data_IF_812733386567
#
_entry.id   IF_812733386567
#
_cell.length_a   1.000
_cell.length_b   1.000
_cell.length_c   1.000
_cell.angle_alpha   90.00
_cell.angle_beta   90.00
_cell.angle_gamma   90.00
#
_symmetry.space_group_name_H-M   'P 1'
#
loop_
_entity.id
_entity.type
_entity.pdbx_description
1 polymer ?
#
# COMPACT_ATOMS: atom_id res chain seq x y z
N UNK A 1 44.38 -82.32 49.49
CA UNK A 1 45.23 -81.94 47.89
C UNK A 1 44.11 -80.36 47.99
N UNK A 2 44.80 -79.21 47.96
CA UNK A 2 44.17 -78.01 47.47
C UNK A 2 44.68 -77.25 46.41
N UNK A 3 43.80 -76.64 45.32
CA UNK A 3 44.36 -75.91 44.02
C UNK A 3 43.68 -74.43 44.89
N UNK A 4 44.56 -73.50 44.72
CA UNK A 4 44.14 -72.00 44.60
C UNK A 4 43.66 -71.82 43.22
N UNK A 5 42.98 -71.05 42.95
CA UNK A 5 42.67 -70.47 42.08
C UNK A 5 42.70 -69.10 41.94
N UNK A 6 43.31 -68.34 41.14
CA UNK A 6 43.69 -66.69 41.44
C UNK A 6 42.61 -65.77 40.28
N UNK A 7 42.13 -65.04 41.08
CA UNK A 7 41.25 -64.08 40.86
C UNK A 7 42.34 -63.23 40.26
N UNK A 8 42.08 -62.92 38.27
CA UNK A 8 42.64 -61.52 38.28
C UNK A 8 41.69 -60.32 38.28
N UNK A 9 41.31 -59.07 38.30
CA UNK A 9 40.70 -57.92 38.95
C UNK A 9 41.09 -57.58 37.47
N UNK A 10 40.14 -57.01 36.23
CA UNK A 10 40.61 -56.53 35.25
C UNK A 10 39.60 -55.29 35.38
N UNK A 11 40.17 -53.91 35.51
CA UNK A 11 39.64 -52.27 36.07
C UNK A 11 39.21 -52.36 34.09
N UNK A 12 37.83 -52.10 33.89
CA UNK A 12 37.39 -51.48 32.96
C UNK A 12 37.54 -49.83 33.20
N UNK A 13 38.11 -49.18 32.88
CA UNK A 13 38.12 -47.74 32.99
C UNK A 13 36.12 -47.20 32.07
N UNK A 14 35.49 -47.08 32.02
CA UNK A 14 34.55 -46.40 31.48
C UNK A 14 34.70 -44.98 31.30
N UNK A 15 35.29 -44.55 30.87
CA UNK A 15 35.01 -42.89 30.61
C UNK A 15 33.91 -42.37 29.52
N UNK A 16 33.17 -41.94 30.00
CA UNK A 16 31.70 -41.08 30.18
C UNK A 16 32.01 -39.51 29.75
N UNK A 17 32.07 -39.98 28.38
CA UNK A 17 32.27 -38.36 27.80
C UNK A 17 30.70 -37.81 27.80
N UNK A 18 30.51 -36.47 28.48
CA UNK A 18 29.45 -35.68 28.91
C UNK A 18 29.53 -35.16 27.57
N UNK A 19 28.88 -35.13 26.64
CA UNK A 19 28.32 -34.72 25.77
C UNK A 19 27.45 -33.37 26.12
N UNK A 20 28.02 -32.18 26.59
CA UNK A 20 27.28 -31.14 26.61
C UNK A 20 26.89 -30.86 25.41
N UNK A 21 25.67 -30.50 25.10
CA UNK A 21 24.46 -30.42 24.17
C UNK A 21 24.10 -28.82 24.79
N UNK A 22 24.92 -28.02 24.61
CA UNK A 22 23.76 -26.46 24.83
C UNK A 22 22.63 -26.53 24.25
N UNK A 23 21.38 -26.22 25.46
CA UNK A 23 19.65 -25.94 24.52
C UNK A 23 20.26 -24.82 23.31
N UNK A 24 20.27 -25.71 22.19
CA UNK A 24 20.15 -24.61 20.73
C UNK A 24 18.11 -24.09 21.02
N UNK A 25 18.32 -22.80 21.69
CA UNK A 25 16.87 -22.01 21.72
C UNK A 25 16.64 -22.00 20.10
N UNK A 26 15.86 -22.93 19.66
CA UNK A 26 15.33 -22.73 18.25
C UNK A 26 14.28 -21.29 18.63
N UNK A 27 14.66 -20.09 18.18
CA UNK A 27 14.02 -19.26 17.92
C UNK A 27 13.14 -19.30 17.09
N UNK A 28 11.47 -19.34 17.23
CA UNK A 28 10.74 -19.74 16.43
C UNK A 28 10.86 -18.41 15.49
N UNK A 29 10.70 -18.33 14.60
CA UNK A 29 10.60 -17.21 13.15
C UNK A 29 9.26 -16.72 13.55
N UNK A 30 9.79 -15.17 13.86
CA UNK A 30 8.47 -14.69 14.10
C UNK A 30 7.66 -14.55 12.61
N UNK A 31 6.13 -14.54 12.72
CA UNK A 31 5.42 -14.31 11.19
C UNK A 31 4.59 -12.79 11.14
N UNK A 32 6.00 -12.58 10.25
CA UNK A 32 5.54 -11.18 9.23
C UNK A 32 4.39 -11.15 9.02
N UNK A 33 3.38 -10.70 8.78
CA UNK A 33 1.81 -10.52 8.44
C UNK A 33 1.48 -9.35 7.34
N UNK A 34 1.77 -9.81 6.01
CA UNK A 34 1.60 -8.64 5.08
C UNK A 34 0.07 -8.41 4.80
N UNK A 35 -0.49 -6.99 5.05
CA UNK A 35 -1.63 -6.86 4.40
C UNK A 35 -1.78 -6.59 2.90
N UNK A 36 -2.48 -7.16 1.81
CA UNK A 36 -2.86 -6.37 0.43
C UNK A 36 -4.02 -6.38 0.62
N UNK A 37 -4.54 -5.20 -0.29
CA UNK A 37 -5.59 -4.47 -0.57
C UNK A 37 -5.64 -5.27 -1.97
N UNK A 38 -6.98 -4.74 -2.68
CA UNK A 38 -6.82 -4.75 -3.99
C UNK A 38 -7.13 -3.06 -4.65
N UNK A 39 -6.27 -2.95 -5.26
CA UNK A 39 -6.12 -1.55 -5.32
C UNK A 39 -4.82 -1.57 -6.50
N UNK A 40 -6.09 -2.20 -7.84
CA UNK A 40 -5.37 -1.70 -9.13
C UNK A 40 -4.72 -0.09 -9.33
N UNK A 41 -3.86 -0.35 -10.42
CA UNK A 41 -2.64 -0.86 -10.71
C UNK A 41 -1.74 -1.67 -9.97
N UNK A 42 -1.84 -1.40 -8.53
CA UNK A 42 -0.72 -1.77 -7.22
C UNK A 42 -0.93 -3.34 -7.08
N UNK A 43 -2.43 -3.67 -6.90
CA UNK A 43 -2.29 -5.30 -6.67
C UNK A 43 -3.47 -5.20 -7.14
N UNK A 44 -3.54 -6.77 -7.83
CA UNK A 44 -4.74 -7.26 -8.99
C UNK A 44 -4.87 -8.45 -8.33
N UNK A 45 -6.40 -8.71 -7.67
CA UNK A 45 -6.70 -9.87 -6.64
C UNK A 45 -7.10 -11.27 -8.10
N UNK A 46 -7.83 -10.50 -9.15
CA UNK A 46 -8.54 -11.22 -9.95
C UNK A 46 -8.44 -10.45 -11.75
N UNK A 47 -9.20 -11.81 -12.16
CA UNK A 47 -9.15 -11.10 -13.77
C UNK A 47 -7.70 -11.37 -14.92
N UNK A 48 -7.50 -11.31 -15.67
CA UNK A 48 -6.68 -11.82 -16.35
C UNK A 48 -5.29 -10.82 -16.25
N UNK A 49 -5.33 -9.82 -15.60
CA UNK A 49 -3.66 -9.13 -14.70
C UNK A 49 -3.82 -9.38 -13.80
N UNK A 50 -4.28 -10.94 -12.99
CA UNK A 50 -4.30 -10.75 -11.70
C UNK A 50 -2.73 -11.09 -11.67
N UNK A 51 -2.14 -10.81 -10.01
CA UNK A 51 -0.35 -10.63 -9.63
C UNK A 51 0.78 -9.77 -10.93
N UNK A 52 -0.11 -8.92 -12.03
CA UNK A 52 0.66 -8.31 -12.49
C UNK A 52 0.13 -6.50 -11.81
N UNK A 53 0.42 -6.46 -10.94
CA UNK A 53 0.11 -5.05 -10.08
C UNK A 53 1.71 -4.82 -9.90
N UNK A 54 2.14 -3.78 -9.54
CA UNK A 54 3.79 -3.07 -9.05
C UNK A 54 3.75 -3.28 -7.95
N UNK A 55 2.70 -3.38 -6.85
CA UNK A 55 3.17 -4.32 -5.80
C UNK A 55 2.88 -5.91 -5.40
N UNK A 56 2.43 -6.35 -6.36
CA UNK A 56 2.44 -8.06 -6.75
C UNK A 56 3.84 -8.37 -6.85
N UNK A 57 4.47 -7.30 -7.37
CA UNK A 57 5.57 -7.74 -7.77
C UNK A 57 6.73 -7.19 -6.91
N UNK A 58 6.97 -6.25 -6.26
CA UNK A 58 7.54 -5.48 -5.17
C UNK A 58 7.60 -6.56 -3.91
N UNK A 59 6.45 -7.07 -3.25
CA UNK A 59 6.21 -7.92 -2.30
C UNK A 59 6.74 -9.11 -2.71
N UNK A 60 7.15 -10.08 -3.45
CA UNK A 60 7.88 -10.72 -3.71
C UNK A 60 9.57 -11.01 -3.54
N UNK A 61 9.89 -9.95 -3.92
CA UNK A 61 11.22 -9.50 -3.67
C UNK A 61 11.70 -8.49 -1.96
N UNK A 62 10.56 -7.84 -1.63
CA UNK A 62 10.85 -8.06 -0.15
C UNK A 62 11.15 -8.97 0.88
N UNK A 63 10.09 -10.15 0.52
CA UNK A 63 9.97 -11.79 0.91
C UNK A 63 11.24 -12.07 0.90
N UNK A 64 12.13 -12.30 -0.25
CA UNK A 64 13.39 -12.90 -0.71
C UNK A 64 14.44 -12.45 0.12
N UNK A 65 14.53 -11.23 0.58
CA UNK A 65 15.11 -10.58 1.21
C UNK A 65 15.21 -10.43 2.95
N UNK A 66 14.31 -10.90 3.22
CA UNK A 66 13.96 -10.95 4.43
C UNK A 66 13.43 -12.41 5.17
N UNK A 67 14.69 -13.84 4.96
CA UNK A 67 14.43 -15.05 5.03
C UNK A 67 14.17 -14.86 6.44
N UNK A 68 14.96 -14.00 7.67
CA UNK A 68 14.63 -14.10 8.84
C UNK A 68 13.28 -14.43 9.28
N UNK A 69 12.20 -13.97 9.01
CA UNK A 69 11.04 -13.69 8.72
C UNK A 69 9.70 -14.93 8.39
N UNK A 70 8.78 -15.75 8.98
CA UNK A 70 8.20 -16.55 8.34
C UNK A 70 6.90 -15.33 7.92
N UNK A 71 6.44 -15.82 6.42
CA UNK A 71 5.52 -14.42 5.80
C UNK A 71 4.57 -14.68 5.66
N UNK A 72 3.54 -14.52 5.69
CA UNK A 72 2.02 -14.78 5.31
C UNK A 72 1.42 -13.37 4.70
N UNK A 73 0.45 -14.10 3.46
CA UNK A 73 0.18 -12.65 2.75
C UNK A 73 -1.86 -12.90 3.26
N UNK A 74 -2.16 -11.98 3.48
CA UNK A 74 -3.64 -11.56 3.90
C UNK A 74 -4.25 -10.76 3.09
N UNK A 75 -5.39 -11.22 2.51
CA UNK A 75 -5.98 -10.00 1.12
C UNK A 75 -7.23 -9.59 2.42
N UNK A 76 -6.58 -8.21 2.20
CA UNK A 76 -7.95 -7.61 3.06
C UNK A 76 -8.69 -6.47 2.62
N UNK A 77 -10.15 -6.03 3.27
CA UNK A 77 -10.38 -4.97 2.74
C UNK A 77 -9.51 -3.23 3.94
N UNK A 78 -10.18 -2.17 3.16
CA UNK A 78 -9.22 -1.07 4.11
C UNK A 78 -9.49 -1.21 5.40
N UNK A 79 -10.88 -1.15 5.87
CA UNK A 79 -11.45 -1.25 7.12
C UNK A 79 -10.89 -2.36 8.23
N UNK A 80 -10.55 -3.75 7.67
CA UNK A 80 -9.82 -4.79 8.47
C UNK A 80 -8.21 -4.44 8.12
N UNK A 81 -7.68 -3.94 7.35
CA UNK A 81 -6.32 -3.65 7.26
C UNK A 81 -5.72 -2.49 8.17
N UNK A 82 -6.38 -1.29 8.31
CA UNK A 82 -6.67 -0.32 9.41
C UNK A 82 -6.40 -0.60 10.67
N UNK A 83 -7.52 -2.04 11.08
CA UNK A 83 -7.80 -1.85 12.08
C UNK A 83 -6.60 -3.16 12.91
N UNK A 84 -6.00 -4.23 11.76
CA UNK A 84 -4.93 -4.77 12.20
C UNK A 84 -3.67 -4.14 12.60
N UNK A 85 -3.45 -2.95 11.66
CA UNK A 85 -2.34 -2.10 12.12
C UNK A 85 -1.92 -1.44 13.04
N UNK A 86 -3.92 -1.24 14.00
CA UNK A 86 -3.62 -0.65 15.43
C UNK A 86 -3.66 -1.31 16.26
N UNK A 87 -3.86 -2.82 16.28
CA UNK A 87 -3.79 -3.92 17.10
C UNK A 87 -1.80 -4.42 17.40
N UNK A 88 -1.68 -4.49 18.59
CA UNK A 88 -0.20 -4.98 18.70
C UNK A 88 0.28 -6.13 18.00
N UNK A 89 -0.08 -6.25 17.00
CA UNK A 89 0.69 -7.29 15.92
C UNK A 89 1.75 -7.34 15.34
N UNK A 90 2.64 -8.22 14.74
CA UNK A 90 3.65 -8.07 13.51
C UNK A 90 2.81 -8.24 12.13
N UNK A 91 2.45 -6.97 11.72
CA UNK A 91 1.80 -7.00 10.69
C UNK A 91 2.04 -5.86 9.63
N UNK A 92 2.15 -5.90 8.58
CA UNK A 92 2.85 -4.72 7.88
C UNK A 92 1.94 -4.67 6.42
N UNK A 93 1.86 -3.52 6.02
CA UNK A 93 0.98 -2.81 4.72
C UNK A 93 1.99 -2.54 3.84
N UNK A 94 2.27 -2.69 2.41
CA UNK A 94 3.40 -2.20 1.57
C UNK A 94 2.79 -0.94 1.02
N UNK A 95 2.04 -0.78 1.07
CA UNK A 95 1.70 0.81 0.53
C UNK A 95 0.65 1.68 1.04
N UNK A 96 1.30 3.02 2.01
CA UNK A 96 0.84 3.73 3.00
C UNK A 96 0.93 5.04 2.39
N UNK A 97 -0.11 5.92 2.52
CA UNK A 97 0.20 7.45 2.35
C UNK A 97 0.58 7.37 4.16
N UNK A 98 1.73 8.16 4.21
CA UNK A 98 1.96 8.50 5.76
C UNK A 98 1.17 9.85 6.33
N UNK A 99 0.94 9.51 7.17
CA UNK A 99 -0.25 10.65 8.12
C UNK A 99 -0.07 11.02 9.21
N UNK A 100 -0.26 12.04 9.81
CA UNK A 100 -0.27 12.49 11.42
C UNK A 100 -1.02 11.05 12.36
N UNK A 101 -2.11 10.93 12.06
CA UNK A 101 -2.73 10.04 12.40
C UNK A 101 -2.42 8.47 12.18
N UNK A 102 -2.18 8.29 11.59
CA UNK A 102 -1.50 6.78 11.01
C UNK A 102 0.07 6.48 11.95
N UNK A 103 0.81 7.75 11.98
CA UNK A 103 1.86 7.55 12.71
C UNK A 103 1.75 7.55 14.34
N UNK A 104 0.72 7.47 14.89
CA UNK A 104 0.21 7.23 16.34
C UNK A 104 0.16 5.56 16.73
N UNK A 105 -0.01 4.49 15.63
CA UNK A 105 0.13 3.34 15.32
C UNK A 105 0.71 2.56 14.60
N UNK A 106 1.68 3.44 13.59
CA UNK A 106 2.05 2.71 12.16
C UNK A 106 3.87 3.55 12.29
N UNK A 107 4.32 2.65 12.48
CA UNK A 107 5.66 2.95 12.19
C UNK A 107 6.17 2.74 10.48
N UNK A 108 6.78 3.88 9.98
CA UNK A 108 6.85 3.76 8.22
C UNK A 108 8.64 3.42 8.03
N UNK A 109 8.49 2.78 7.12
CA UNK A 109 9.39 3.06 6.06
C UNK A 109 10.42 4.45 5.45
N UNK A 110 11.23 4.27 4.93
CA UNK A 110 11.63 5.36 4.37
C UNK A 110 11.02 5.03 2.62
N UNK A 111 11.12 6.10 1.45
CA UNK A 111 10.00 5.91 0.78
C UNK A 111 10.23 4.57 -0.58
N UNK A 112 9.15 3.59 -0.54
CA UNK A 112 8.57 2.61 -1.11
C UNK A 112 9.08 2.57 -2.37
N UNK A 113 7.98 3.27 -3.07
CA UNK A 113 8.14 3.76 -4.34
C UNK A 113 6.52 4.85 -4.23
N UNK A 114 7.28 6.04 -5.85
CA UNK A 114 6.06 6.86 -5.70
C UNK A 114 4.98 7.09 -6.73
N UNK A 115 3.91 7.46 -6.48
CA UNK A 115 2.66 7.28 -7.30
C UNK A 115 2.10 8.54 -7.70
N UNK A 116 1.30 9.17 -9.02
CA UNK A 116 0.86 10.09 -9.24
C UNK A 116 -0.45 10.31 -8.83
N UNK A 117 -0.50 11.61 -7.83
CA UNK A 117 -1.14 12.34 -7.06
C UNK A 117 -2.79 11.81 -7.21
N UNK A 118 -3.54 11.62 -6.26
CA UNK A 118 -5.09 11.47 -6.47
C UNK A 118 -5.58 12.58 -6.89
N UNK A 119 -6.70 12.89 -7.70
CA UNK A 119 -7.49 13.81 -8.26
C UNK A 119 -8.68 13.29 -8.42
N UNK A 120 -9.93 13.92 -9.31
CA UNK A 120 -10.93 14.08 -9.40
C UNK A 120 -11.64 14.20 -10.72
N UNK A 121 -12.49 12.43 -10.99
CA UNK A 121 -13.17 12.52 -12.14
C UNK A 121 -14.66 12.73 -12.59
N UNK A 122 -14.55 13.17 -13.36
CA UNK A 122 -15.88 14.03 -14.26
C UNK A 122 -16.27 13.06 -15.32
N UNK A 123 -17.61 13.06 -15.55
CA UNK A 123 -18.06 12.11 -17.00
C UNK A 123 -18.33 13.81 -17.94
N UNK A 124 -17.71 13.12 -18.87
CA UNK A 124 -16.98 14.17 -19.96
C UNK A 124 -18.14 14.99 -19.98
N UNK A 125 -19.66 14.39 -20.25
CA UNK A 125 -20.89 15.25 -20.97
C UNK A 125 -20.99 16.25 -19.49
N UNK A 126 -20.31 16.36 -18.66
CA UNK A 126 -20.70 16.91 -17.56
C UNK A 126 -19.85 18.78 -17.38
N UNK A 127 -18.36 18.31 -18.46
CA UNK A 127 -17.35 19.15 -18.53
C UNK A 127 -17.72 20.33 -18.20
N UNK A 128 -18.92 20.48 -19.40
CA UNK A 128 -19.13 22.61 -19.08
C UNK A 128 -19.92 23.04 -17.74
N UNK A 129 -20.81 22.12 -17.04
CA UNK A 129 -21.24 22.49 -15.98
C UNK A 129 -20.12 22.69 -14.85
N UNK A 130 -19.09 21.98 -14.60
CA UNK A 130 -17.73 21.97 -14.00
C UNK A 130 -16.89 23.11 -14.08
N UNK A 131 -16.78 23.35 -15.49
CA UNK A 131 -15.94 24.38 -15.60
C UNK A 131 -15.86 25.61 -14.87
N UNK A 132 -16.53 26.37 -14.02
CA UNK A 132 -16.55 26.88 -13.06
C UNK A 132 -15.42 26.30 -11.60
N UNK A 133 -15.17 25.69 -11.57
CA UNK A 133 -13.90 24.53 -10.82
C UNK A 133 -12.80 24.02 -11.25
N UNK A 134 -12.78 24.00 -12.58
CA UNK A 134 -11.29 24.79 -13.52
C UNK A 134 -10.58 25.21 -13.66
N UNK A 135 -9.34 25.67 -13.07
CA UNK A 135 -8.18 26.53 -13.71
C UNK A 135 -7.38 26.31 -13.95
N UNK A 136 -6.32 25.85 -14.85
CA UNK A 136 -4.90 25.70 -15.24
C UNK A 136 -4.72 24.37 -15.51
N UNK A 137 -6.03 23.10 -15.72
CA UNK A 137 -5.81 21.98 -15.76
C UNK A 137 -6.15 21.16 -14.46
N UNK A 138 -6.47 21.88 -13.51
CA UNK A 138 -6.61 21.80 -11.90
C UNK A 138 -8.00 21.71 -11.51
N UNK A 139 -8.85 21.09 -10.80
CA UNK A 139 -9.72 21.11 -9.83
C UNK A 139 -10.01 21.82 -8.75
N UNK A 140 -10.56 22.63 -7.96
CA UNK A 140 -10.90 23.75 -7.21
C UNK A 140 -12.08 22.28 -6.32
N UNK A 141 -11.51 21.67 -5.35
CA UNK A 141 -12.63 20.89 -4.97
C UNK A 141 -13.04 21.06 -3.79
N UNK A 142 -12.31 22.56 -2.93
CA UNK A 142 -12.87 23.16 -2.05
C UNK A 142 -14.45 23.83 -2.17
N UNK A 143 -14.03 24.87 -3.68
CA UNK A 143 -15.16 25.22 -3.77
C UNK A 143 -16.18 24.62 -4.53
N UNK A 144 -16.17 23.40 -5.12
CA UNK A 144 -17.31 22.41 -5.90
C UNK A 144 -17.57 21.96 -4.39
N UNK A 145 -17.09 21.25 -3.01
CA UNK A 145 -18.08 20.86 -2.14
C UNK A 145 -18.42 22.20 -1.23
N UNK A 146 -18.32 23.51 -1.39
CA UNK A 146 -19.25 24.44 -0.89
C UNK A 146 -20.28 24.90 -1.92
N UNK A 147 -20.22 24.15 -2.96
CA UNK A 147 -21.69 24.31 -3.85
C UNK A 147 -22.47 23.79 -3.15
N UNK A 148 -23.87 24.39 -3.17
CA UNK A 148 -25.46 23.41 -3.04
C UNK A 148 -25.37 22.42 -3.20
N UNK A 149 -25.05 22.06 -4.30
CA UNK A 149 -25.33 20.61 -5.22
C UNK A 149 -24.21 19.67 -5.50
N UNK A 150 -23.39 19.85 -4.99
CA UNK A 150 -21.85 19.21 -5.07
C UNK A 150 -22.19 17.56 -4.78
N UNK A 151 -21.83 16.79 -4.71
CA UNK A 151 -21.53 15.27 -4.28
C UNK A 151 -20.50 14.63 -5.05
N UNK A 152 -19.65 14.44 -3.84
CA UNK A 152 -17.86 13.48 -3.92
C UNK A 152 -18.51 12.25 -3.38
N UNK A 153 -18.25 10.97 -4.71
CA UNK A 153 -17.45 10.06 -4.28
C UNK A 153 -16.50 9.79 -3.80
N UNK A 154 -16.37 9.27 -2.74
CA UNK A 154 -14.68 8.86 -1.90
C UNK A 154 -14.84 7.28 -1.08
N UNK A 155 -13.85 6.69 -1.02
CA UNK A 155 -13.53 5.59 -0.80
C UNK A 155 -13.21 5.63 0.73
N UNK A 156 -14.31 5.05 2.03
CA UNK A 156 -13.84 5.51 3.14
C UNK A 156 -12.52 4.55 3.76
N UNK A 157 -12.02 5.47 5.17
CA UNK A 157 -10.85 5.26 5.51
C UNK A 157 -9.88 5.33 4.93
N UNK A 158 -10.04 5.80 3.43
CA UNK A 158 -8.90 6.10 2.68
C UNK A 158 -7.92 7.62 2.77
N UNK A 159 -6.69 7.76 2.74
CA UNK A 159 -6.16 9.14 2.81
C UNK A 159 -6.00 9.49 1.07
N UNK A 160 -6.28 10.31 0.80
CA UNK A 160 -6.11 11.34 -0.72
C UNK A 160 -4.73 12.22 -0.79
N UNK A 161 -4.19 12.48 0.65
CA UNK A 161 -3.54 13.20 0.20
C UNK A 161 -3.85 14.38 1.40
N UNK A 162 -2.23 14.98 1.71
CA UNK A 162 -2.95 16.23 2.94
C UNK A 162 -4.04 17.16 2.71
N UNK A 163 -3.77 17.45 1.26
CA UNK A 163 -5.03 18.93 0.96
C UNK A 163 -6.43 18.46 0.59
N UNK A 164 -6.50 17.18 0.09
CA UNK A 164 -7.33 16.72 0.51
C UNK A 164 -8.46 16.16 0.98
N UNK A 165 -7.55 15.34 1.95
CA UNK A 165 -8.21 14.92 3.37
C UNK A 165 -8.51 15.76 4.31
N UNK A 166 -7.98 16.95 4.29
CA UNK A 166 -8.54 18.27 4.97
C UNK A 166 -9.89 19.10 4.37
N UNK A 167 -9.84 18.51 2.84
CA UNK A 167 -10.75 19.76 2.49
C UNK A 167 -12.12 18.85 2.75
N UNK A 168 -11.81 17.29 2.76
CA UNK A 168 -12.71 16.51 3.04
C UNK A 168 -13.74 16.66 4.17
N UNK A 169 -12.52 16.43 5.54
CA UNK A 169 -13.23 16.48 6.49
C UNK A 169 -13.70 17.90 6.50
N UNK A 170 -13.52 19.06 6.20
CA UNK A 170 -14.22 20.32 6.66
C UNK A 170 -15.88 20.30 5.41
N UNK A 171 -15.72 19.30 4.33
CA UNK A 171 -17.00 19.48 3.81
C UNK A 171 -18.26 18.86 4.59
N UNK A 172 -19.15 19.25 4.04
CA UNK A 172 -20.49 18.74 4.29
C UNK A 172 -20.52 17.25 4.57
N UNK A 173 -21.28 16.49 5.50
CA UNK A 173 -21.14 15.27 4.97
C UNK A 173 -22.08 15.00 4.39
N UNK A 174 -23.19 15.59 3.76
CA UNK A 174 -24.44 15.17 3.18
C UNK A 174 -23.77 15.56 1.34
N UNK A 175 -22.46 16.12 1.03
CA UNK A 175 -21.93 16.19 -0.12
C UNK A 175 -20.77 15.02 -0.57
N UNK A 176 -21.13 14.50 0.71
CA UNK A 176 -19.55 13.42 0.96
C UNK A 176 -20.57 11.61 0.79
N UNK A 177 -20.40 10.98 -0.36
CA UNK A 177 -20.72 9.60 -0.70
C UNK A 177 -19.65 9.01 0.14
N UNK A 178 -18.83 8.30 0.75
CA UNK A 178 -18.79 7.24 1.27
C UNK A 178 -18.82 5.90 1.40
N UNK A 179 -17.56 5.21 0.19
CA UNK A 179 -18.30 3.88 -0.33
C UNK A 179 -17.50 3.15 0.58
N UNK A 180 -17.49 1.80 1.61
CA UNK A 180 -16.99 0.72 2.09
C UNK A 180 -17.28 -0.49 1.06
N UNK A 181 -16.00 -1.38 1.22
CA UNK A 181 -15.55 -2.96 0.84
C UNK A 181 -14.33 -3.10 -0.18
N UNK A 182 -14.82 -3.65 -0.88
CA UNK A 182 -13.52 -4.45 -1.69
C UNK A 182 -13.68 -3.48 -2.83
N UNK A 183 -15.05 -3.47 -3.70
CA UNK A 183 -14.86 -3.05 -5.03
C UNK A 183 -15.42 -1.47 -4.73
N UNK A 184 -14.83 -0.76 -3.71
CA UNK A 184 -15.63 0.64 -3.88
C UNK A 184 -15.47 2.11 -4.49
N UNK A 185 -14.25 1.53 -5.54
CA UNK A 185 -14.10 2.36 -6.35
C UNK A 185 -15.08 2.14 -7.80
N UNK A 186 -15.11 1.04 -7.99
CA UNK A 186 -16.13 0.31 -9.17
C UNK A 186 -17.85 0.92 -8.82
N UNK A 187 -17.87 0.92 -7.56
CA UNK A 187 -19.51 1.00 -7.07
C UNK A 187 -19.62 2.21 -7.22
N UNK A 188 -18.61 3.47 -6.80
CA UNK A 188 -18.74 5.12 -7.28
C UNK A 188 -18.83 5.15 -8.67
N UNK A 189 -17.98 4.55 -9.35
CA UNK A 189 -18.00 4.65 -10.98
C UNK A 189 -19.49 4.70 -11.47
N UNK A 190 -19.97 3.83 -11.22
CA UNK A 190 -21.41 2.84 -11.39
C UNK A 190 -22.53 4.31 -10.86
N UNK A 191 -22.22 4.61 -9.23
CA UNK A 191 -23.24 5.83 -9.17
C UNK A 191 -23.13 7.07 -9.79
N UNK A 192 -22.01 7.38 -10.48
CA UNK A 192 -21.42 8.39 -11.01
C UNK A 192 -22.20 8.43 -12.31
N UNK A 193 -21.81 6.85 -13.04
CA UNK A 193 -22.14 6.73 -14.61
C UNK A 193 -24.01 7.11 -14.50
N UNK A 194 -24.83 6.97 -13.09
CA UNK A 194 -26.31 6.99 -13.13
C UNK A 194 -26.67 8.30 -12.75
N UNK A 195 -25.53 9.23 -12.44
CA UNK A 195 -26.26 10.92 -12.18
C UNK A 195 -26.04 10.88 -11.11
N UNK A 196 -25.67 9.75 -10.06
CA UNK A 196 -25.74 9.79 -8.36
C UNK A 196 -24.53 10.79 -7.53
N UNK A 197 -23.59 10.98 -8.44
CA UNK A 197 -22.39 11.27 -7.96
C UNK A 197 -21.99 12.46 -9.15
N UNK A 198 -21.35 14.11 -9.44
CA UNK A 198 -20.80 14.45 -10.08
C UNK A 198 -19.34 14.76 -10.17
N UNK A 199 -18.76 14.06 -9.11
CA UNK A 199 -17.00 13.90 -9.26
C UNK A 199 -16.67 12.45 -8.28
N UNK A 200 -15.56 11.76 -8.41
CA UNK A 200 -15.15 10.82 -8.07
C UNK A 200 -13.74 10.98 -7.62
N UNK A 201 -13.26 10.86 -6.16
CA UNK A 201 -11.88 10.51 -6.14
C UNK A 201 -11.21 9.53 -6.19
N UNK A 202 -10.32 9.59 -6.60
CA UNK A 202 -9.28 8.34 -7.05
C UNK A 202 -7.68 8.66 -7.84
N UNK A 203 -7.13 7.98 -7.88
CA UNK A 203 -5.70 7.92 -8.73
C UNK A 203 -5.97 7.80 -10.27
N UNK A 204 -5.74 8.02 -10.79
CA UNK A 204 -6.16 8.18 -12.23
C UNK A 204 -5.93 6.15 -13.01
N UNK A 205 -5.50 5.44 -13.02
CA UNK A 205 -4.98 4.65 -13.31
C UNK A 205 -5.66 3.72 -12.70
N UNK A 206 -6.22 3.64 -11.53
CA UNK A 206 -7.26 3.12 -10.84
C UNK A 206 -8.43 2.91 -11.35
N UNK A 207 -8.73 4.39 -11.31
CA UNK A 207 -10.35 4.92 -11.97
C UNK A 207 -10.67 4.04 -13.75
N UNK A 208 -9.46 4.11 -14.62
CA UNK A 208 -9.31 3.56 -15.64
C UNK A 208 -9.24 2.27 -15.61
N UNK A 209 -8.27 1.31 -14.64
CA UNK A 209 -9.06 0.16 -14.45
C UNK A 209 -10.03 -0.47 -14.12
N UNK A 210 -10.71 -0.12 -13.39
CA UNK A 210 -12.23 -0.12 -12.97
C UNK A 210 -13.41 0.42 -14.43
N UNK A 211 -13.12 1.44 -14.73
CA UNK A 211 -13.95 2.35 -16.01
C UNK A 211 -14.07 1.13 -16.78
N UNK A 212 -12.89 0.55 -17.28
CA UNK A 212 -12.53 -0.50 -18.54
C UNK A 212 -13.12 -2.05 -17.94
N UNK A 213 -13.14 -2.38 -16.69
CA UNK A 213 -14.03 -3.39 -16.32
C UNK A 213 -15.69 -2.89 -16.35
N UNK A 214 -16.08 -2.14 -16.14
CA UNK A 214 -17.07 -1.86 -16.68
C UNK A 214 -17.82 -1.23 -17.64
N UNK A 215 -16.80 -1.35 -18.90
CA UNK A 215 -17.12 -1.12 -20.50
C UNK A 215 -17.54 0.20 -20.43
N UNK A 216 -17.02 0.70 -19.81
CA UNK A 216 -16.56 2.85 -19.59
C UNK A 216 -15.84 2.92 -20.41
N UNK A 217 -15.92 3.81 -21.64
CA UNK A 217 -15.12 4.31 -22.47
C UNK A 217 -13.96 5.14 -21.75
N UNK A 218 -12.50 5.58 -21.99
CA UNK A 218 -11.56 6.20 -21.10
C UNK A 218 -12.09 7.61 -21.55
N UNK A 219 -12.74 7.99 -22.88
CA UNK A 219 -13.10 9.24 -23.57
C UNK A 219 -14.71 9.55 -22.59
N UNK A 220 -15.34 8.75 -22.09
CA UNK A 220 -15.98 9.24 -21.63
C UNK A 220 -15.94 9.68 -19.84
N UNK A 221 -14.71 10.07 -19.85
CA UNK A 221 -13.98 10.59 -18.43
C UNK A 221 -13.09 11.59 -18.56
N UNK A 222 -13.05 12.78 -17.77
CA UNK A 222 -12.26 13.19 -17.58
C UNK A 222 -11.53 13.15 -15.91
N UNK A 223 -10.27 13.57 -16.12
CA UNK A 223 -9.48 13.68 -14.83
C UNK A 223 -8.59 14.80 -14.43
N UNK A 224 -9.03 15.74 -13.67
CA UNK A 224 -8.05 16.04 -13.48
C UNK A 224 -7.41 16.13 -11.63
N UNK A 225 -6.25 16.76 -11.65
CA UNK A 225 -5.49 16.56 -10.56
C UNK A 225 -6.25 18.09 -9.57
N UNK A 226 -6.29 17.60 -8.01
CA UNK A 226 -6.87 18.84 -7.19
C UNK A 226 -5.63 19.97 -7.04
N UNK A 227 -6.37 21.06 -7.08
CA UNK A 227 -5.72 22.64 -7.09
C UNK A 227 -4.83 22.37 -5.79
N UNK A 228 -3.22 22.67 -5.69
CA UNK A 228 -2.63 22.93 -4.45
C UNK A 228 -2.24 21.39 -4.31
N UNK A 229 -2.61 20.02 -4.57
CA UNK A 229 -1.76 18.98 -4.60
C UNK A 229 -0.66 19.07 -5.77
N UNK A 230 0.52 18.40 -5.09
CA UNK A 230 1.63 17.84 -5.89
C UNK A 230 1.72 17.05 -6.57
N UNK A 231 2.49 16.82 -7.97
CA UNK A 231 1.46 15.72 -8.87
C UNK A 231 2.01 14.82 -8.24
N UNK A 232 3.09 14.15 -7.94
CA UNK A 232 3.00 12.55 -6.75
C UNK A 232 3.45 12.83 -5.84
N UNK A 233 2.79 11.53 -5.25
CA UNK A 233 2.55 10.58 -3.68
C UNK A 233 3.53 10.01 -3.25
N UNK A 234 4.32 10.07 -2.55
CA UNK A 234 4.91 8.97 -1.65
C UNK A 234 4.24 8.08 -1.10
N UNK A 235 4.53 6.44 -1.52
CA UNK A 235 3.82 5.36 -0.27
C UNK A 235 5.09 4.96 0.17
N UNK A 236 4.35 4.59 1.01
CA UNK A 236 5.28 3.73 2.52
C UNK A 236 5.09 2.37 2.72
N UNK A 237 6.16 1.91 3.06
CA UNK A 237 5.60 0.59 4.09
C UNK A 237 5.51 0.42 5.59
N UNK A 238 4.43 0.46 5.78
CA UNK A 238 4.46 1.21 7.14
C UNK A 238 3.68 -0.26 8.31
N UNK A 239 4.25 -0.84 9.15
CA UNK A 239 4.65 -1.67 10.02
C UNK A 239 3.32 -1.46 11.21
N UNK A 240 2.82 -2.47 11.96
CA UNK A 240 1.73 -1.31 13.56
C UNK A 240 3.41 -1.33 14.37
N UNK A 241 3.18 -0.09 15.09
CA UNK A 241 3.97 0.15 16.19
C UNK A 241 4.31 -0.59 17.30
N UNK A 242 4.97 -1.55 17.16
CA UNK A 242 5.83 -2.74 18.12
C UNK A 242 7.23 -2.50 18.06
N UNK A 243 7.58 -3.27 18.66
CA UNK A 243 8.90 -3.66 18.58
C UNK A 243 9.60 -4.56 17.38
N UNK A 244 9.12 -5.76 17.42
CA UNK A 244 9.21 -6.40 16.21
C UNK A 244 8.40 -5.38 14.65
N UNK A 245 7.84 -4.70 14.46
CA UNK A 245 7.40 -3.86 13.63
C UNK A 245 7.97 -2.67 13.06
N UNK A 246 8.93 -2.17 14.19
CA UNK A 246 9.86 -1.14 13.96
C UNK A 246 11.29 -1.98 13.58
N UNK A 247 11.55 -3.29 13.94
CA UNK A 247 12.59 -3.99 13.48
C UNK A 247 12.63 -4.50 12.14
N UNK A 248 11.13 -5.06 11.82
CA UNK A 248 11.36 -5.06 10.57
C UNK A 248 11.25 -3.92 9.41
N UNK A 249 10.88 -2.77 9.99
CA UNK A 249 10.89 -1.52 9.05
C UNK A 249 12.82 -1.00 9.06
N UNK A 250 13.34 -1.27 10.19
CA UNK A 250 14.79 -0.96 9.90
C UNK A 250 15.50 -1.76 9.03
N UNK A 251 15.27 -2.95 8.53
CA UNK A 251 15.55 -4.46 7.86
C UNK A 251 14.68 -3.97 6.60
N UNK A 252 13.67 -3.41 6.04
CA UNK A 252 12.72 -3.20 5.39
C UNK A 252 13.52 -1.99 4.29
N UNK A 253 13.92 -0.88 5.05
CA UNK A 253 14.75 0.44 4.91
C UNK A 253 16.22 -0.67 4.68
N UNK A 254 16.95 -1.38 4.89
CA UNK A 254 17.82 -1.75 4.40
C UNK A 254 17.63 -2.67 3.21
N UNK A 255 16.96 -3.20 3.06
CA UNK A 255 16.48 -3.96 1.83
C UNK A 255 15.93 -2.64 0.72
N UNK A 256 15.07 -1.50 0.50
CA UNK A 256 14.72 -0.73 -0.16
C UNK A 256 15.62 -0.20 -0.13
N UNK A 257 17.15 -0.45 -0.07
CA UNK A 257 18.35 0.55 -0.65
C UNK A 257 18.83 -0.12 -1.80
N UNK A 258 18.16 -1.82 -1.63
CA UNK A 258 19.60 -2.69 -2.17
C UNK A 258 18.85 -2.99 -3.77
N UNK A 259 17.43 -2.91 -3.25
CA UNK A 259 16.48 -3.83 -4.36
C UNK A 259 16.40 -2.37 -5.84
N UNK A 260 16.42 -2.70 -6.95
CA UNK A 260 16.04 -2.02 -7.78
C UNK A 260 14.24 -1.67 -8.31
N UNK A 261 14.33 -0.90 -7.50
CA UNK A 261 13.30 0.35 -7.31
C UNK A 261 12.29 0.55 -8.57
N UNK A 262 13.72 1.15 -9.55
CA UNK A 262 13.59 1.70 -10.61
C UNK A 262 12.28 0.35 -11.61
N UNK A 263 12.82 -0.96 -11.07
CA UNK A 263 12.21 -1.67 -12.12
C UNK A 263 10.38 -1.66 -11.54
N UNK A 264 10.18 -1.71 -10.05
CA UNK A 264 8.80 -1.59 -9.68
C UNK A 264 8.25 -0.36 -10.56
N UNK A 265 9.08 0.92 -10.44
CA UNK A 265 8.44 2.37 -11.31
C UNK A 265 7.81 2.09 -12.40
N UNK A 266 9.04 1.48 -13.28
CA UNK A 266 8.70 0.77 -14.69
C UNK A 266 7.25 0.15 -14.91
N UNK A 267 7.15 -0.68 -13.86
CA UNK A 267 6.06 -1.87 -13.78
C UNK A 267 4.64 -0.65 -13.76
N UNK A 268 4.73 0.22 -12.49
CA UNK A 268 3.70 1.01 -12.53
C UNK A 268 3.59 2.15 -13.25
N UNK A 269 4.38 2.62 -14.07
CA UNK A 269 4.20 3.76 -15.30
C UNK A 269 3.54 3.38 -16.36
N UNK A 270 3.79 1.26 -16.68
CA UNK A 270 2.95 0.50 -17.97
C UNK A 270 1.63 0.77 -17.51
N UNK A 271 1.25 1.40 -16.67
CA UNK A 271 -0.48 0.91 -15.87
C UNK A 271 -0.92 2.93 -16.20
N UNK A 272 -0.30 3.77 -16.76
CA UNK A 272 -0.20 5.04 -16.82
C UNK A 272 -0.96 5.44 -18.30
N UNK A 273 -1.46 6.35 -18.57
CA UNK A 273 -1.51 7.09 -20.33
C UNK A 273 -0.44 7.43 -20.55
N UNK A 274 0.21 7.44 -22.05
CA UNK A 274 1.09 7.73 -22.54
C UNK A 274 1.76 9.37 -21.92
N UNK A 275 0.74 9.70 -21.47
CA UNK A 275 1.17 11.50 -21.57
C UNK A 275 1.47 11.70 -19.99
N UNK A 276 1.31 10.86 -19.19
CA UNK A 276 1.22 10.73 -17.16
C UNK A 276 2.25 10.31 -17.37
N UNK A 277 2.98 9.02 -18.13
CA UNK A 277 3.96 7.88 -18.22
C UNK A 277 5.10 8.49 -19.16
N UNK A 278 5.41 9.29 -19.85
CA UNK A 278 6.24 10.25 -20.19
C UNK A 278 6.99 11.16 -19.53
N UNK A 279 5.63 12.03 -18.63
CA UNK A 279 5.98 13.19 -17.17
C UNK A 279 6.56 11.99 -16.30
N UNK A 280 6.10 10.91 -15.52
CA UNK A 280 6.26 9.86 -14.47
C UNK A 280 7.71 9.77 -14.84
N UNK A 281 8.19 9.12 -15.78
CA UNK A 281 9.42 8.42 -16.17
C UNK A 281 10.83 10.03 -16.54
N UNK A 282 10.42 11.17 -16.85
CA UNK A 282 11.28 11.86 -16.68
C UNK A 282 11.54 12.49 -15.19
N UNK A 283 10.39 12.35 -14.79
CA UNK A 283 10.60 12.92 -12.94
C UNK A 283 11.35 12.24 -12.05
N UNK A 284 11.26 10.52 -12.62
CA UNK A 284 11.48 9.46 -11.75
C UNK A 284 12.96 9.60 -11.29
N UNK A 285 13.96 10.02 -11.73
CA UNK A 285 15.04 9.78 -11.04
C UNK A 285 15.48 11.02 -9.82
N UNK A 286 14.38 12.30 -9.70
CA UNK A 286 14.52 13.09 -8.95
C UNK A 286 13.50 12.53 -7.52
N UNK A 287 12.93 11.06 -7.58
CA UNK A 287 11.70 10.68 -6.71
C UNK A 287 12.78 10.44 -5.15
N UNK A 288 14.04 9.68 -5.49
CA UNK A 288 14.94 9.15 -4.57
C UNK A 288 15.82 10.04 -3.97
N UNK A 289 15.88 11.56 -4.68
CA UNK A 289 17.06 12.79 -4.36
C UNK A 289 16.81 13.83 -2.98
N UNK A 290 15.65 13.47 -2.63
CA UNK A 290 14.75 14.54 -1.39
C UNK A 290 13.82 13.90 -0.67
N UNK A 291 14.03 12.95 -0.03
CA UNK A 291 13.39 12.06 1.00
C UNK A 291 13.47 12.46 2.32
N UNK A 292 13.14 13.76 2.64
CA UNK A 292 12.70 14.08 4.24
C UNK A 292 12.29 12.96 5.05
N UNK A 293 12.85 12.09 5.78
CA UNK A 293 12.14 11.03 6.61
C UNK A 293 10.71 11.87 7.23
N UNK A 294 9.51 10.73 7.21
CA UNK A 294 8.43 11.17 7.72
C UNK A 294 8.62 11.68 9.23
#
# INVERSE_FOLDING_TARGET
>A
MTLRCKRWFMQLCLTAGLLAGGPTTAHAEDTLIWLLRDLPPLTIFEGPRKGQGALDQLLPILIEHLPEYRHQVLHVNRARGTQMLREPSFTCDPSLLWTRDRAKYVVFSSQAFVVASNGVTLRRNQQDAMAPYISEGRFDLQAFVDAHKARVGAIAERSYGPIIDEQLKQADAHKLALHYGNDALGSLLQMQRLGRLEAVLGYWPEIRYHAMQQGIAADDLSFYPIKGSAPYQRTHIGCSDTAQGRQAIERIDQVLREIPLEQVQQSYASWLDPVMREHYLQDNPSFFQDSPQP
#
